data_IF_210481193234
#
_entry.id   IF_210481193234
#
_cell.length_a   1.000
_cell.length_b   1.000
_cell.length_c   1.000
_cell.angle_alpha   90.00
_cell.angle_beta   90.00
_cell.angle_gamma   90.00
#
_symmetry.space_group_name_H-M   'P 1'
#
loop_
_entity.id
_entity.type
_entity.pdbx_description
1 polymer ?
#
# COMPACT_ATOMS: atom_id res chain seq x y z
N UNK A 1 72.49 45.07 -23.77
CA UNK A 1 70.55 45.15 -23.64
C UNK A 1 70.09 44.33 -23.63
N UNK A 2 69.94 43.32 -22.77
CA UNK A 2 68.98 42.25 -22.47
C UNK A 2 67.55 42.53 -22.35
N UNK A 3 66.39 41.89 -23.43
CA UNK A 3 65.50 41.84 -22.84
C UNK A 3 64.30 41.25 -22.22
N UNK A 4 64.50 40.87 -20.87
CA UNK A 4 63.75 39.75 -20.21
C UNK A 4 62.24 39.94 -20.84
N UNK A 5 61.29 39.08 -21.43
CA UNK A 5 60.20 39.23 -21.36
C UNK A 5 59.61 37.64 -20.44
N UNK A 6 58.67 38.49 -19.24
CA UNK A 6 58.22 37.76 -18.73
C UNK A 6 56.88 36.96 -19.15
N UNK A 7 56.65 35.97 -19.33
CA UNK A 7 55.86 34.81 -19.43
C UNK A 7 54.35 35.41 -18.24
N UNK A 8 53.33 35.88 -18.19
CA UNK A 8 52.42 35.60 -16.98
C UNK A 8 51.66 34.19 -17.39
N UNK A 9 52.11 33.35 -16.46
CA UNK A 9 50.96 31.91 -16.71
C UNK A 9 50.15 32.24 -15.56
N UNK A 10 48.74 32.53 -16.45
CA UNK A 10 46.93 32.50 -15.75
C UNK A 10 46.96 30.80 -15.35
N UNK A 11 46.64 30.65 -14.26
CA UNK A 11 46.14 29.69 -13.84
C UNK A 11 44.45 29.56 -13.92
N UNK A 12 44.14 27.96 -15.13
CA UNK A 12 42.87 28.07 -15.38
C UNK A 12 42.57 27.03 -13.86
N UNK A 13 41.68 27.90 -13.27
CA UNK A 13 40.97 27.31 -12.13
C UNK A 13 39.49 26.39 -13.16
N UNK A 14 40.00 25.06 -12.93
CA UNK A 14 38.68 24.01 -13.45
C UNK A 14 37.61 24.17 -12.91
N UNK A 15 36.21 24.97 -12.64
CA UNK A 15 35.57 24.14 -11.70
C UNK A 15 34.78 23.18 -12.11
N UNK A 16 35.07 21.89 -11.51
CA UNK A 16 34.69 21.03 -11.46
C UNK A 16 32.73 20.82 -10.96
N UNK A 17 32.08 21.98 -11.50
CA UNK A 17 30.67 21.64 -11.35
C UNK A 17 30.26 19.81 -11.06
N UNK A 18 30.28 19.40 -10.00
CA UNK A 18 29.35 18.53 -9.89
C UNK A 18 27.78 18.75 -9.90
N UNK A 19 27.38 18.19 -11.48
CA UNK A 19 25.90 17.92 -10.85
C UNK A 19 25.76 16.93 -10.12
N UNK A 20 25.38 16.93 -9.25
CA UNK A 20 24.84 16.08 -8.38
C UNK A 20 23.23 16.13 -9.67
N UNK A 21 23.23 14.77 -10.02
CA UNK A 21 22.01 14.24 -11.08
C UNK A 21 20.80 14.09 -9.56
N UNK A 22 19.51 14.93 -9.64
CA UNK A 22 18.80 14.79 -8.83
C UNK A 22 17.59 13.88 -9.49
N UNK A 23 18.00 12.28 -8.39
CA UNK A 23 17.27 11.44 -8.64
C UNK A 23 16.42 11.65 -9.05
N UNK A 24 15.30 11.69 -9.98
CA UNK A 24 13.90 11.52 -10.55
C UNK A 24 13.28 11.41 -9.98
N UNK A 25 12.15 11.44 -8.81
CA UNK A 25 11.41 10.80 -7.55
C UNK A 25 10.38 10.09 -8.62
N UNK A 26 9.64 8.87 -7.95
CA UNK A 26 9.15 7.98 -8.26
C UNK A 26 7.94 8.22 -8.25
N UNK A 27 6.82 8.60 -8.75
CA UNK A 27 5.16 9.63 -8.64
C UNK A 27 4.59 8.14 -8.52
N UNK A 28 3.58 8.31 -6.91
CA UNK A 28 3.03 7.13 -6.20
C UNK A 28 1.86 8.24 -6.03
N UNK A 29 0.47 7.15 -6.17
CA UNK A 29 -0.56 7.21 -5.67
C UNK A 29 -0.73 6.11 -4.73
N UNK A 30 -1.22 6.53 -3.34
CA UNK A 30 -1.24 5.21 -2.15
C UNK A 30 -2.23 5.06 -1.86
N UNK A 31 -3.14 4.05 -2.39
CA UNK A 31 -4.63 3.56 -2.39
C UNK A 31 -4.21 2.41 -1.17
N UNK A 32 -5.37 2.33 -0.14
CA UNK A 32 -5.17 2.53 1.15
C UNK A 32 -6.74 2.15 2.27
N UNK A 33 -6.80 1.13 2.89
CA UNK A 33 -7.90 1.33 4.27
C UNK A 33 -6.79 1.60 5.32
N UNK A 34 -6.41 2.93 5.52
CA UNK A 34 -5.66 3.38 6.71
C UNK A 34 -6.60 3.35 7.76
N UNK A 35 -6.03 2.39 8.51
CA UNK A 35 -6.64 2.11 9.72
C UNK A 35 -6.07 2.14 10.63
N UNK A 36 -6.64 3.35 11.98
CA UNK A 36 -5.75 3.63 12.77
C UNK A 36 -6.13 2.99 14.65
N UNK A 37 -5.06 3.89 15.35
CA UNK A 37 -4.17 4.41 15.56
C UNK A 37 -3.01 3.44 14.72
N UNK A 38 -2.06 3.50 14.57
CA UNK A 38 -0.01 3.24 14.04
C UNK A 38 -0.69 1.50 13.30
N UNK A 39 -1.53 1.87 13.01
CA UNK A 39 -1.72 -0.04 12.25
C UNK A 39 -0.41 -0.45 11.01
N UNK A 40 -0.76 -1.34 10.33
CA UNK A 40 0.58 -1.40 8.87
C UNK A 40 0.30 -0.80 7.87
N UNK A 41 -1.11 0.18 7.55
CA UNK A 41 -1.47 0.72 6.96
C UNK A 41 -0.79 1.96 6.84
N UNK A 42 -0.99 2.86 8.09
CA UNK A 42 -0.54 4.04 8.35
C UNK A 42 1.64 3.96 8.42
N UNK A 43 1.90 2.38 8.93
CA UNK A 43 3.32 2.33 9.06
C UNK A 43 3.84 2.00 7.30
N UNK A 44 3.03 1.70 6.41
CA UNK A 44 3.35 1.62 4.95
C UNK A 44 3.14 3.01 4.39
N UNK A 45 2.63 3.88 4.74
CA UNK A 45 2.17 5.56 4.38
C UNK A 45 3.26 5.61 5.17
N UNK A 46 3.86 5.84 6.26
CA UNK A 46 4.97 6.50 6.76
C UNK A 46 6.41 5.71 6.10
N UNK A 47 6.52 4.65 5.65
CA UNK A 47 7.68 4.13 4.63
C UNK A 47 7.30 5.19 3.06
N UNK A 48 6.52 5.44 2.38
CA UNK A 48 6.43 5.95 1.57
C UNK A 48 7.10 8.08 1.96
N UNK A 49 6.40 8.11 2.89
CA UNK A 49 6.65 9.50 2.93
C UNK A 49 7.86 9.88 3.32
N UNK A 50 8.47 8.95 4.43
CA UNK A 50 9.88 8.67 4.62
C UNK A 50 11.11 8.58 3.48
N UNK A 51 10.66 8.14 2.38
CA UNK A 51 11.28 7.88 1.42
C UNK A 51 11.68 8.93 0.16
N UNK A 52 12.72 9.55 0.46
CA UNK A 52 13.19 10.47 -0.93
C UNK A 52 13.21 10.47 -1.79
N UNK A 53 13.09 8.93 -2.32
CA UNK A 53 13.04 9.03 -3.82
C UNK A 53 11.36 9.30 -4.29
N UNK A 54 10.73 9.00 -3.37
CA UNK A 54 9.42 9.28 -3.76
C UNK A 54 8.70 10.71 -4.05
N UNK A 55 7.56 10.72 -5.06
CA UNK A 55 6.57 11.55 -5.05
C UNK A 55 5.49 11.17 -4.38
N UNK A 56 5.03 11.67 -3.85
CA UNK A 56 3.60 11.29 -3.55
C UNK A 56 2.56 12.02 -3.97
N UNK A 57 1.54 11.89 -4.89
CA UNK A 57 1.04 12.37 -5.50
C UNK A 57 -0.36 12.41 -4.66
N UNK A 58 -1.00 11.78 -3.97
CA UNK A 58 -1.97 11.71 -3.02
C UNK A 58 -2.26 10.43 -2.29
N UNK A 59 -3.05 10.53 -1.47
CA UNK A 59 -3.39 9.46 -0.65
C UNK A 59 -5.15 9.33 -1.29
N UNK A 60 -5.58 7.89 -1.75
CA UNK A 60 -7.21 7.44 -1.69
C UNK A 60 -7.44 6.79 -0.61
N UNK A 61 -8.66 6.58 0.13
CA UNK A 61 -8.95 5.83 1.02
C UNK A 61 -10.22 5.23 0.77
N UNK A 62 -9.96 3.77 1.10
CA UNK A 62 -10.94 3.07 0.93
C UNK A 62 -11.75 2.65 2.19
N UNK A 63 -13.19 1.71 2.44
CA UNK A 63 -13.30 1.12 3.47
C UNK A 63 -12.47 -0.62 3.43
N UNK A 64 -12.09 -0.84 4.40
CA UNK A 64 -11.64 -2.21 4.61
C UNK A 64 -11.42 -2.31 6.40
N UNK A 65 -10.34 -2.65 6.80
CA UNK A 65 -10.42 -2.82 8.02
C UNK A 65 -11.05 -1.72 9.17
N UNK A 66 -11.06 -0.33 8.74
CA UNK A 66 -12.32 0.26 9.32
C UNK A 66 -12.83 1.07 7.89
N UNK A 67 -14.11 1.89 8.92
CA UNK A 67 -15.01 1.99 7.83
C UNK A 67 -14.06 3.44 7.01
N UNK A 68 -13.83 4.19 6.29
CA UNK A 68 -13.17 4.94 5.02
C UNK A 68 -13.23 6.30 5.92
N UNK A 69 -14.55 6.89 5.98
CA UNK A 69 -14.52 8.15 7.21
C UNK A 69 -13.51 8.14 8.65
N UNK A 70 -13.87 7.18 9.33
CA UNK A 70 -13.09 7.11 10.53
C UNK A 70 -11.37 6.65 9.92
N UNK A 71 -11.19 6.32 8.61
CA UNK A 71 -9.75 5.53 7.66
C UNK A 71 -9.45 7.04 7.50
N UNK A 72 -10.08 7.79 6.38
CA UNK A 72 -9.55 9.20 5.99
C UNK A 72 -9.34 10.11 7.56
N UNK A 73 -10.08 10.12 8.50
CA UNK A 73 -9.37 10.92 9.91
C UNK A 73 -8.22 10.26 10.33
N UNK A 74 -8.14 9.32 10.55
CA UNK A 74 -6.36 8.35 10.42
C UNK A 74 -5.56 9.02 9.58
N UNK A 75 -5.72 9.08 8.46
CA UNK A 75 -4.87 9.72 7.45
C UNK A 75 -5.00 11.00 7.83
N UNK A 76 -5.73 11.79 8.01
CA UNK A 76 -5.30 12.86 8.32
C UNK A 76 -4.85 13.32 9.29
N UNK A 77 -4.53 12.70 10.57
CA UNK A 77 -4.53 13.39 11.72
C UNK A 77 -2.92 12.14 11.77
N UNK A 78 -2.61 11.02 11.22
CA UNK A 78 -1.35 10.89 11.14
C UNK A 78 -0.41 11.82 9.98
N UNK A 79 -0.80 12.68 8.93
CA UNK A 79 0.05 13.65 8.35
C UNK A 79 0.05 14.87 9.09
N UNK A 80 -0.82 15.27 9.65
CA UNK A 80 -0.26 16.34 10.83
C UNK A 80 0.57 15.97 11.60
N UNK A 81 0.54 14.91 12.12
CA UNK A 81 1.80 14.17 12.84
C UNK A 81 3.21 14.13 12.33
N UNK A 82 3.01 13.85 11.08
CA UNK A 82 4.30 13.42 10.86
C UNK A 82 4.59 14.92 9.70
N UNK A 83 4.34 16.25 10.06
CA UNK A 83 4.39 17.20 9.24
C UNK A 83 4.06 17.14 7.59
N UNK A 84 3.15 16.25 7.66
CA UNK A 84 3.01 16.43 5.46
C UNK A 84 1.30 16.59 5.53
N UNK A 85 1.01 17.48 6.18
CA UNK A 85 -0.36 18.38 5.28
C UNK A 85 -0.55 19.28 4.62
N UNK A 86 0.79 19.25 3.34
CA UNK A 86 1.03 19.55 1.97
C UNK A 86 0.16 17.97 1.10
N UNK A 87 0.07 16.74 2.00
CA UNK A 87 -0.30 15.55 0.75
C UNK A 87 -1.84 15.62 1.17
N UNK A 88 -2.48 15.74 -0.10
CA UNK A 88 -4.26 15.90 -0.09
C UNK A 88 -4.50 14.17 0.04
N UNK A 89 -5.81 14.12 0.95
CA UNK A 89 -6.53 13.21 0.85
C UNK A 89 -7.65 12.73 0.11
N UNK A 90 -7.97 11.59 -0.52
CA UNK A 90 -9.18 11.86 -1.06
C UNK A 90 -10.29 10.58 -0.98
N UNK A 91 -11.49 10.98 -0.21
CA UNK A 91 -11.99 9.81 0.02
C UNK A 91 -12.94 8.77 -0.97
N UNK A 92 -12.99 7.84 -0.70
CA UNK A 92 -13.25 7.04 -1.84
C UNK A 92 -14.65 6.08 -1.60
N UNK A 93 -14.41 4.60 -1.76
CA UNK A 93 -15.68 4.10 -1.93
C UNK A 93 -15.84 3.74 -0.29
N UNK A 94 -17.03 3.84 0.43
CA UNK A 94 -17.69 3.30 1.14
C UNK A 94 -17.79 2.04 1.42
N UNK A 95 -18.66 1.26 0.56
CA UNK A 95 -19.10 -0.23 0.46
C UNK A 95 -18.18 -0.63 -0.58
N UNK A 96 -18.19 -2.47 -0.38
CA UNK A 96 -17.84 -2.87 -1.43
C UNK A 96 -19.10 -2.85 -2.78
N UNK A 97 -18.09 -3.68 -4.10
CA UNK A 97 -19.54 -3.11 -5.34
C UNK A 97 -20.31 -4.14 -5.28
N UNK A 98 -20.51 -5.06 -4.13
CA UNK A 98 -21.34 -6.20 -4.22
C UNK A 98 -21.93 -7.10 -3.10
N UNK A 99 -20.16 -7.08 -2.01
CA UNK A 99 -20.12 -8.14 -0.93
C UNK A 99 -20.52 -7.19 0.27
N UNK A 100 -21.65 -7.76 1.19
CA UNK A 100 -21.91 -6.89 2.21
C UNK A 100 -21.88 -7.63 3.44
N UNK A 101 -22.20 -7.18 5.09
CA UNK A 101 -22.26 -7.93 5.83
C UNK A 101 -22.85 -8.82 5.85
N UNK A 102 -24.16 -8.24 5.70
CA UNK A 102 -25.57 -9.85 5.11
C UNK A 102 -25.20 -10.57 4.63
N UNK A 103 -24.86 -10.59 3.73
CA UNK A 103 -24.09 -11.43 2.69
C UNK A 103 -23.20 -12.02 3.48
N UNK A 104 -22.18 -11.82 4.15
CA UNK A 104 -20.78 -12.52 4.85
C UNK A 104 -21.63 -13.16 6.00
N UNK A 105 -22.50 -12.26 6.77
CA UNK A 105 -23.21 -13.26 7.84
C UNK A 105 -24.37 -14.71 7.22
N UNK A 106 -24.68 -14.55 5.96
CA UNK A 106 -24.96 -15.91 5.44
C UNK A 106 -24.51 -16.87 5.18
N UNK A 107 -22.80 -16.23 4.65
CA UNK A 107 -22.06 -17.52 4.23
C UNK A 107 -21.47 -17.70 5.13
N UNK A 108 -20.94 -17.15 6.73
CA UNK A 108 -20.93 -17.91 7.66
C UNK A 108 -21.36 -19.08 8.12
N UNK A 109 -22.73 -18.60 8.23
CA UNK A 109 -23.72 -19.65 8.86
C UNK A 109 -23.80 -20.91 7.62
N UNK A 110 -23.48 -20.89 6.25
CA UNK A 110 -23.03 -22.13 5.57
C UNK A 110 -22.19 -22.84 5.74
N UNK A 111 -21.10 -22.00 5.71
CA UNK A 111 -19.34 -22.15 5.41
C UNK A 111 -18.58 -22.21 6.40
N UNK A 112 -18.75 -21.37 7.93
CA UNK A 112 -17.86 -21.10 8.88
C UNK A 112 -17.16 -19.56 9.29
N UNK A 113 -17.01 -19.38 10.07
CA UNK A 113 -16.29 -18.08 10.43
C UNK A 113 -15.35 -17.89 9.79
N UNK A 114 -15.37 -16.14 9.33
CA UNK A 114 -14.37 -15.65 9.02
C UNK A 114 -13.94 -14.64 10.20
N UNK A 115 -12.26 -15.04 10.33
CA UNK A 115 -11.78 -14.37 11.82
C UNK A 115 -11.37 -13.44 11.60
N UNK A 116 -11.18 -12.52 10.54
CA UNK A 116 -11.12 -11.48 10.11
C UNK A 116 -12.09 -11.11 9.20
N UNK A 117 -12.72 -9.22 9.12
CA UNK A 117 -13.54 -8.60 8.63
C UNK A 117 -13.56 -7.59 8.83
N UNK A 118 -12.92 -7.01 9.51
CA UNK A 118 -12.36 -5.46 9.36
C UNK A 118 -13.39 -4.63 9.79
N UNK A 119 -13.55 -3.52 9.03
CA UNK A 119 -15.15 -2.62 8.89
C UNK A 119 -16.25 -3.56 9.41
N UNK A 120 -16.42 -4.73 9.42
CA UNK A 120 -17.77 -5.55 9.27
C UNK A 120 -17.67 -6.53 10.80
N UNK A 121 -16.17 -6.65 11.77
CA UNK A 121 -16.30 -6.89 12.75
C UNK A 121 -16.89 -6.53 13.69
N UNK A 122 -18.19 -7.83 14.60
CA UNK A 122 -18.52 -6.88 15.83
C UNK A 122 -18.31 -6.16 17.15
N UNK A 123 -16.70 -6.86 17.41
CA UNK A 123 -16.14 -6.20 18.72
C UNK A 123 -15.81 -4.58 18.51
N UNK A 124 -15.51 -3.85 16.91
CA UNK A 124 -15.69 -2.43 16.99
C UNK A 124 -16.76 -1.95 15.74
N UNK A 125 -17.61 -2.79 15.85
CA UNK A 125 -18.71 -2.47 14.50
C UNK A 125 -19.23 -1.04 14.41
N UNK A 126 -19.87 0.27 14.08
CA UNK A 126 -20.46 1.25 13.97
C UNK A 126 -20.39 1.94 12.79
N UNK A 127 -21.84 2.31 12.48
CA UNK A 127 -22.53 2.91 11.11
C UNK A 127 -21.18 3.88 10.00
N UNK A 128 -21.05 3.32 9.21
CA UNK A 128 -20.42 3.42 8.03
C UNK A 128 -20.13 4.75 8.09
N UNK A 129 -20.58 5.72 8.02
CA UNK A 129 -19.76 7.37 8.35
C UNK A 129 -20.07 8.09 9.69
N UNK A 130 -20.32 7.22 10.63
CA UNK A 130 -19.85 8.01 11.78
C UNK A 130 -18.13 7.73 12.41
N UNK A 131 -17.50 8.86 12.78
CA UNK A 131 -16.37 9.01 13.12
C UNK A 131 -16.04 8.63 14.34
N UNK A 132 -15.73 7.63 15.28
CA UNK A 132 -15.49 7.73 16.42
C UNK A 132 -14.45 8.68 16.81
N UNK A 133 -14.37 8.71 18.23
CA UNK A 133 -13.21 9.45 19.01
C UNK A 133 -11.86 8.90 18.66
N UNK A 134 -10.68 9.37 17.86
CA UNK A 134 -9.89 8.65 17.86
C UNK A 134 -8.97 8.90 19.00
N UNK A 135 -8.20 8.17 19.21
CA UNK A 135 -6.82 8.43 20.07
C UNK A 135 -6.03 8.84 20.01
N UNK A 136 -5.51 9.32 19.06
CA UNK A 136 -4.63 9.94 18.74
C UNK A 136 -4.89 11.19 18.25
N UNK A 137 -6.29 11.45 18.78
CA UNK A 137 -6.70 12.95 18.46
C UNK A 137 -7.43 13.23 17.35
N UNK A 138 -8.24 14.32 17.26
CA UNK A 138 -9.32 14.55 15.76
C UNK A 138 -8.35 15.32 14.76
N UNK A 139 -8.31 15.17 13.75
CA UNK A 139 -7.77 15.79 12.64
C UNK A 139 -8.41 17.13 12.75
N UNK A 140 -7.29 17.78 12.25
CA UNK A 140 -8.12 19.75 11.97
C UNK A 140 -7.55 19.77 10.43
N UNK A 141 -7.22 19.38 9.84
CA UNK A 141 -7.35 19.46 8.24
C UNK A 141 -8.13 18.55 7.87
N UNK A 142 -8.88 18.50 6.50
CA UNK A 142 -9.79 18.05 6.07
C UNK A 142 -9.76 17.55 4.85
N UNK A 143 -10.11 16.21 3.98
CA UNK A 143 -9.93 15.61 3.32
C UNK A 143 -10.35 16.92 1.66
N UNK A 144 -9.80 16.29 0.27
CA UNK A 144 -10.11 16.39 -0.93
C UNK A 144 -11.80 16.62 -0.97
N UNK A 145 -12.56 17.52 -1.76
CA UNK A 145 -13.85 17.62 -2.26
C UNK A 145 -13.84 16.77 -3.36
N UNK A 146 -12.54 16.03 -4.25
CA UNK A 146 -12.99 15.07 -5.18
C UNK A 146 -12.68 13.62 -4.52
N UNK A 147 -13.30 12.79 -5.28
CA UNK A 147 -12.94 11.28 -4.79
C UNK A 147 -12.54 10.82 -5.24
N UNK A 148 -11.68 9.45 -4.72
CA UNK A 148 -10.46 8.94 -5.01
C UNK A 148 -10.56 8.52 -6.56
N UNK A 149 -11.40 7.58 -7.13
CA UNK A 149 -11.58 6.93 -8.31
C UNK A 149 -11.56 8.23 -9.71
N UNK A 150 -12.03 9.88 -9.32
CA UNK A 150 -11.67 11.01 -10.43
C UNK A 150 -10.15 11.11 -10.17
N UNK A 151 -10.15 11.11 -8.79
CA UNK A 151 -8.50 11.71 -9.16
C UNK A 151 -7.48 10.14 -9.73
N UNK A 152 -7.60 9.40 -8.90
CA UNK A 152 -6.82 8.25 -9.46
C UNK A 152 -6.93 8.46 -11.12
N UNK A 153 -8.12 8.14 -12.18
CA UNK A 153 -8.21 8.56 -13.60
C UNK A 153 -7.38 10.21 -13.56
N UNK A 154 -7.82 10.91 -13.21
CA UNK A 154 -7.45 12.10 -13.61
C UNK A 154 -5.75 12.57 -13.25
N UNK A 155 -5.05 11.84 -12.57
CA UNK A 155 -3.60 11.77 -12.46
C UNK A 155 -2.59 10.62 -13.39
N UNK A 156 -3.16 9.47 -13.72
CA UNK A 156 -2.98 8.91 -14.50
C UNK A 156 -2.79 9.50 -16.38
N UNK A 157 -3.42 10.19 -16.36
CA UNK A 157 -4.15 11.42 -18.00
C UNK A 157 -2.78 12.32 -17.40
N UNK A 158 -2.80 12.84 -16.41
CA UNK A 158 -1.70 13.91 -15.80
C UNK A 158 -0.23 13.83 -16.40
N UNK A 159 -0.01 12.45 -15.46
CA UNK A 159 1.33 12.02 -16.04
C UNK A 159 1.23 10.53 -16.36
N UNK A 160 1.07 10.71 -18.07
CA UNK A 160 0.53 8.96 -18.52
C UNK A 160 2.05 8.68 -18.57
N UNK A 161 1.77 7.17 -17.97
CA UNK A 161 3.29 5.68 -17.71
C UNK A 161 4.16 6.29 -16.61
N UNK A 162 3.58 7.83 -15.96
CA UNK A 162 4.71 7.49 -14.91
C UNK A 162 4.23 7.34 -13.43
N UNK A 163 3.01 7.32 -12.81
CA UNK A 163 2.26 6.71 -11.84
C UNK A 163 2.13 5.72 -11.69
N UNK A 164 2.73 4.76 -10.48
CA UNK A 164 2.52 3.76 -9.88
C UNK A 164 1.75 3.85 -8.80
N UNK A 165 0.48 3.00 -8.96
CA UNK A 165 -0.62 2.76 -8.29
C UNK A 165 -0.17 1.63 -7.35
N UNK A 166 -0.10 2.35 -5.80
CA UNK A 166 0.10 1.29 -4.81
C UNK A 166 -1.36 1.07 -3.92
N UNK A 167 -1.68 -0.08 -3.56
CA UNK A 167 -3.06 -0.63 -3.32
C UNK A 167 -2.83 -1.85 -1.82
N UNK A 168 -2.82 -0.87 -0.70
CA UNK A 168 -2.61 -2.17 0.57
C UNK A 168 -3.96 -2.47 0.89
N UNK A 169 -4.96 -2.16 0.62
CA UNK A 169 -6.24 -1.96 1.19
C UNK A 169 -7.62 -2.72 -0.11
N UNK A 170 -8.83 -3.07 0.00
CA UNK A 170 -9.58 -3.59 -0.72
C UNK A 170 -9.49 -2.34 -2.02
N UNK A 171 -9.65 -3.37 -3.13
CA UNK A 171 -9.66 -2.88 -4.70
C UNK A 171 -10.63 -1.87 -4.95
N UNK A 172 -11.80 -1.58 -4.52
CA UNK A 172 -12.75 -0.80 -4.99
C UNK A 172 -12.62 0.44 -5.72
N UNK A 173 -11.90 0.95 -5.03
CA UNK A 173 -11.27 2.54 -5.46
C UNK A 173 -10.82 2.50 -6.87
N UNK A 174 -10.12 1.16 -7.10
CA UNK A 174 -9.43 1.49 -8.79
C UNK A 174 -10.27 0.49 -9.33
N UNK A 175 -11.11 -0.55 -8.94
CA UNK A 175 -12.15 -1.05 -10.11
C UNK A 175 -13.17 0.48 -10.54
N UNK A 176 -13.27 1.03 -9.44
CA UNK A 176 -14.40 2.53 -10.14
C UNK A 176 -13.95 3.01 -10.94
N UNK A 177 -12.67 3.50 -10.92
CA UNK A 177 -11.41 4.00 -11.52
C UNK A 177 -11.33 3.54 -13.21
N UNK A 178 -11.19 1.98 -13.11
CA UNK A 178 -11.56 1.46 -14.56
C UNK A 178 -12.74 1.43 -15.10
N UNK A 179 -13.90 1.77 -14.10
CA UNK A 179 -15.52 1.61 -14.74
C UNK A 179 -15.16 2.79 -15.31
N UNK A 180 -14.80 3.99 -15.08
CA UNK A 180 -14.56 5.77 -15.27
C UNK A 180 -14.26 5.77 -16.33
N UNK A 181 -12.73 5.18 -16.47
CA UNK A 181 -12.03 5.36 -18.01
C UNK A 181 -11.17 3.75 -17.59
N UNK A 182 -11.50 3.14 -19.21
CA UNK A 182 -11.30 1.52 -19.13
C UNK A 182 -9.66 1.86 -19.22
N UNK A 183 -8.91 3.06 -19.95
CA UNK A 183 -7.73 3.70 -19.99
C UNK A 183 -6.71 3.69 -19.07
N UNK A 184 -7.75 3.44 -17.51
CA UNK A 184 -6.59 4.11 -16.78
C UNK A 184 -5.69 2.59 -16.65
N UNK A 185 -6.10 1.37 -16.43
CA UNK A 185 -4.75 0.66 -16.19
C UNK A 185 -3.90 0.79 -17.11
N UNK A 186 -3.95 1.19 -18.50
CA UNK A 186 -2.94 1.24 -19.55
C UNK A 186 -2.09 2.55 -18.98
N UNK A 187 -3.05 3.37 -18.76
CA UNK A 187 -2.03 4.63 -18.61
C UNK A 187 -0.75 4.92 -17.29
N UNK A 188 -1.69 4.09 -16.19
CA UNK A 188 -0.64 3.61 -14.99
C UNK A 188 0.60 3.09 -15.63
N UNK A 189 1.77 2.98 -14.97
CA UNK A 189 2.92 2.67 -14.73
C UNK A 189 3.00 1.34 -14.64
N UNK A 190 2.06 1.02 -13.26
CA UNK A 190 2.45 -0.31 -12.66
C UNK A 190 1.11 -0.34 -11.72
N UNK A 191 0.67 -1.55 -10.87
CA UNK A 191 -0.27 -1.96 -9.88
C UNK A 191 1.06 -2.26 -9.14
N UNK A 192 1.18 -2.68 -7.94
CA UNK A 192 1.89 -2.88 -7.09
C UNK A 192 0.63 -3.05 -5.79
N UNK A 193 0.71 -3.81 -5.27
CA UNK A 193 -0.33 -4.37 -4.47
C UNK A 193 0.03 -5.16 -3.10
N UNK A 194 -0.72 -5.13 -2.13
CA UNK A 194 -0.55 -6.27 -1.10
C UNK A 194 -2.09 -6.77 -1.32
N UNK A 195 -1.81 -8.10 -1.26
CA UNK A 195 -3.29 -8.98 -1.09
C UNK A 195 -2.97 -10.37 -1.86
N UNK A 196 -4.16 -11.18 -1.33
CA UNK A 196 -3.90 -12.57 -2.00
C UNK A 196 -3.26 -13.76 -0.57
N UNK A 197 -3.96 -14.81 -1.06
CA UNK A 197 -3.67 -16.21 0.13
C UNK A 197 -3.56 -17.28 -1.20
N UNK A 198 -1.98 -18.01 -1.36
CA UNK A 198 -1.76 -18.48 -2.26
C UNK A 198 -1.74 -20.00 -1.55
N UNK A 199 -0.66 -20.12 -0.84
CA UNK A 199 -0.24 -21.27 0.32
C UNK A 199 0.41 -20.90 1.49
N UNK A 200 0.22 -19.94 2.38
CA UNK A 200 0.40 -19.43 4.07
C UNK A 200 0.93 -20.61 4.44
N UNK A 201 2.26 -21.36 5.07
CA UNK A 201 2.78 -21.86 5.62
C UNK A 201 2.46 -21.01 7.37
N UNK A 202 1.55 -21.35 8.10
CA UNK A 202 1.02 -20.60 9.32
C UNK A 202 -0.01 -21.69 10.12
N UNK A 203 0.49 -21.42 11.37
CA UNK A 203 -0.55 -21.97 12.48
C UNK A 203 -1.43 -21.21 13.11
N UNK A 204 -1.25 -19.95 12.41
CA UNK A 204 -2.47 -18.61 12.54
C UNK A 204 -3.64 -19.54 11.73
N UNK A 205 -5.44 -19.23 12.85
CA UNK A 205 -6.05 -19.41 12.33
C UNK A 205 -7.13 -18.78 11.03
N UNK A 206 -6.45 -17.43 10.86
CA UNK A 206 -6.95 -16.62 9.94
C UNK A 206 -5.84 -17.06 8.72
N UNK A 207 -5.08 -17.65 9.15
CA UNK A 207 -4.23 -18.39 7.29
C UNK A 207 -4.61 -20.15 7.17
N UNK A 208 -4.58 -20.53 8.23
CA UNK A 208 -4.17 -21.92 8.55
C UNK A 208 -5.95 -22.47 8.03
N UNK A 209 -6.83 -22.13 8.53
CA UNK A 209 -8.30 -22.77 8.55
C UNK A 209 -9.09 -22.60 6.94
N UNK A 210 -9.67 -23.22 6.62
CA UNK A 210 -10.39 -23.23 5.16
C UNK A 210 -11.82 -22.84 5.29
N UNK A 211 -12.38 -22.27 4.50
CA UNK A 211 -11.84 -21.67 2.99
C UNK A 211 -10.62 -20.85 3.12
N UNK A 212 -9.88 -20.67 3.34
CA UNK A 212 -8.82 -19.41 3.39
C UNK A 212 -9.37 -18.47 2.45
N UNK A 213 -9.40 -17.40 2.66
CA UNK A 213 -8.94 -15.79 1.93
C UNK A 213 -8.22 -15.07 2.64
N UNK A 214 -7.84 -14.02 1.57
CA UNK A 214 -6.84 -13.32 2.32
C UNK A 214 -7.77 -11.54 1.67
N UNK A 215 -7.78 -10.78 3.29
CA UNK A 215 -8.70 -9.82 4.07
C UNK A 215 -8.72 -8.83 2.45
N UNK A 216 -7.95 -8.66 1.69
CA UNK A 216 -8.20 -6.91 0.90
C UNK A 216 -8.90 -7.46 0.09
N UNK A 217 -8.70 -8.92 -0.57
CA UNK A 217 -9.68 -9.49 -2.00
C UNK A 217 -10.84 -10.20 -1.39
N UNK A 218 -10.72 -10.64 -0.17
CA UNK A 218 -12.45 -11.23 0.40
C UNK A 218 -13.28 -9.75 0.55
N UNK A 219 -12.91 -8.99 1.28
CA UNK A 219 -13.82 -7.65 1.40
C UNK A 219 -14.45 -7.31 0.06
N UNK A 220 -13.28 -7.10 -0.98
CA UNK A 220 -14.63 -6.53 -2.26
C UNK A 220 -13.71 -7.83 -3.66
N UNK A 221 -14.48 -9.32 -3.61
CA UNK A 221 -14.06 -10.09 -4.51
C UNK A 221 -14.32 -9.82 -6.13
N UNK A 222 -15.25 -8.95 -5.91
CA UNK A 222 -15.80 -8.36 -7.52
C UNK A 222 -14.69 -6.90 -8.25
N UNK A 223 -14.39 -6.31 -6.86
CA UNK A 223 -13.31 -5.49 -7.43
C UNK A 223 -11.51 -5.80 -7.57
N UNK A 224 -11.49 -6.55 -6.94
CA UNK A 224 -10.22 -7.60 -7.31
C UNK A 224 -10.60 -8.24 -8.38
N UNK A 225 -11.20 -9.20 -8.75
CA UNK A 225 -11.51 -9.88 -10.35
C UNK A 225 -11.39 -8.51 -11.30
N UNK A 226 -12.39 -7.31 -11.57
CA UNK A 226 -12.12 -6.32 -11.82
C UNK A 226 -10.76 -5.75 -12.52
N UNK A 227 -10.28 -6.04 -10.95
CA UNK A 227 -8.54 -4.92 -11.27
C UNK A 227 -7.64 -5.41 -11.91
N UNK A 228 -7.59 -7.04 -11.52
CA UNK A 228 -7.01 -7.70 -11.81
C UNK A 228 -6.72 -8.95 -13.39
N UNK A 229 -7.47 -8.22 -13.98
CA UNK A 229 -8.18 -8.48 -15.14
C UNK A 229 -7.77 -7.51 -16.12
N UNK A 230 -7.99 -6.22 -15.78
CA UNK A 230 -7.80 -4.82 -16.30
C UNK A 230 -5.86 -5.40 -16.82
N UNK A 231 -6.01 -4.33 -17.91
CA UNK A 231 -4.54 -4.04 -18.77
C UNK A 231 -3.37 -3.24 -18.69
N UNK A 232 -3.07 -4.07 -17.44
CA UNK A 232 -1.75 -3.10 -16.34
C UNK A 232 -0.61 -3.76 -17.40
N UNK A 233 0.56 -2.51 -17.69
CA UNK A 233 1.38 -2.93 -18.64
C UNK A 233 2.36 -4.03 -17.20
N UNK A 234 2.27 -3.89 -15.53
CA UNK A 234 3.00 -4.66 -14.77
C UNK A 234 2.14 -4.74 -13.17
N UNK A 235 1.52 -5.65 -13.11
CA UNK A 235 1.35 -5.84 -11.71
C UNK A 235 2.35 -6.63 -10.86
N UNK A 236 2.57 -6.34 -9.60
CA UNK A 236 3.69 -7.10 -8.29
C UNK A 236 2.16 -7.13 -7.02
N UNK A 237 2.44 -8.21 -6.86
CA UNK A 237 1.39 -8.78 -5.76
C UNK A 237 2.72 -9.30 -4.83
N UNK A 238 2.70 -8.79 -3.49
CA UNK A 238 2.46 -9.09 -2.28
C UNK A 238 2.08 -9.78 -1.64
N UNK A 239 1.56 -11.51 -1.53
CA UNK A 239 0.72 -12.20 -1.10
C UNK A 239 0.83 -11.65 0.56
N UNK A 240 0.03 -13.07 1.22
CA UNK A 240 0.33 -13.11 2.84
C UNK A 240 1.09 -14.19 3.06
N UNK A 241 1.33 -15.21 1.85
CA UNK A 241 2.37 -16.03 2.35
C UNK A 241 3.44 -15.72 2.62
N UNK A 242 4.07 -14.46 2.40
CA UNK A 242 5.55 -13.28 2.26
C UNK A 242 5.07 -12.82 3.63
N UNK A 243 4.12 -12.44 4.00
CA UNK A 243 3.91 -11.19 4.71
C UNK A 243 4.15 -11.54 6.06
N UNK A 244 3.18 -13.06 6.50
CA UNK A 244 3.75 -13.52 7.48
C UNK A 244 4.88 -13.90 8.15
N UNK A 245 5.92 -14.21 7.23
CA UNK A 245 7.24 -14.72 7.47
C UNK A 245 7.76 -13.23 8.44
N UNK A 246 7.31 -11.83 8.39
CA UNK A 246 7.82 -10.74 9.12
C UNK A 246 6.84 -10.32 10.52
N UNK A 247 7.27 -9.89 11.25
CA UNK A 247 6.83 -9.22 12.69
C UNK A 247 7.38 -8.26 12.94
N UNK A 248 6.64 -7.18 13.51
CA UNK A 248 6.89 -5.88 13.77
C UNK A 248 7.18 -6.45 15.41
N UNK A 249 8.28 -6.25 16.12
CA UNK A 249 9.28 -6.53 17.02
C UNK A 249 9.48 -5.45 18.21
N UNK A 250 9.09 -5.54 19.29
CA UNK A 250 9.32 -4.75 20.05
C UNK A 250 10.62 -3.87 20.73
N UNK A 251 11.66 -4.73 19.98
CA UNK A 251 12.82 -3.91 20.06
C UNK A 251 13.27 -2.80 18.97
N UNK A 252 12.39 -3.13 17.61
CA UNK A 252 12.57 -2.39 16.28
C UNK A 252 11.84 -1.03 17.00
N UNK A 253 10.37 -1.10 17.40
CA UNK A 253 9.43 -0.01 17.85
C UNK A 253 10.66 0.98 18.91
N UNK A 254 11.27 0.42 19.99
CA UNK A 254 12.33 1.18 20.91
C UNK A 254 13.64 1.75 20.21
N UNK A 255 13.83 0.81 19.26
CA UNK A 255 14.77 2.02 18.05
C UNK A 255 14.61 3.16 17.54
N UNK A 256 13.17 2.75 16.89
CA UNK A 256 12.45 3.57 16.19
C UNK A 256 12.35 4.85 17.34
N UNK A 257 11.81 4.75 18.45
CA UNK A 257 11.74 5.53 19.04
C UNK A 257 12.73 6.36 19.83
N UNK A 258 13.66 5.40 19.85
CA UNK A 258 15.24 6.12 20.36
C UNK A 258 15.23 7.25 19.35
N UNK A 259 15.10 7.23 17.94
CA UNK A 259 15.20 8.69 17.04
C UNK A 259 14.77 9.90 18.03
N UNK A 260 13.71 10.14 18.65
CA UNK A 260 12.98 11.34 18.76
C UNK A 260 11.90 11.83 17.68
N UNK A 261 11.94 10.96 17.22
CA UNK A 261 11.07 11.28 15.67
C UNK A 261 9.14 11.81 16.19
N UNK A 262 8.54 12.52 16.02
CA UNK A 262 7.03 12.47 16.01
C UNK A 262 6.79 11.23 15.50
N UNK A 263 6.51 11.02 14.14
CA UNK A 263 6.53 9.54 13.83
C UNK A 263 7.14 8.49 14.58
N UNK A 264 7.79 8.11 15.09
CA UNK A 264 8.39 7.09 15.65
C UNK A 264 7.84 6.94 17.06
N UNK A 265 7.58 8.58 17.79
CA UNK A 265 7.23 8.45 18.88
C UNK A 265 5.24 7.79 18.76
N UNK A 266 4.84 8.41 17.73
CA UNK A 266 3.56 7.84 16.99
C UNK A 266 3.54 6.08 17.32
N UNK A 267 4.30 5.56 16.71
CA UNK A 267 4.20 4.09 16.24
C UNK A 267 4.82 3.53 17.52
N UNK A 268 5.56 4.13 18.43
CA UNK A 268 5.82 3.68 19.96
C UNK A 268 4.84 3.58 20.73
N UNK A 269 3.69 4.49 20.87
CA UNK A 269 2.66 4.69 21.63
C UNK A 269 1.60 3.81 21.11
N UNK A 270 0.97 3.60 19.91
CA UNK A 270 -0.05 2.45 19.84
C UNK A 270 1.05 1.24 19.35
N UNK A 271 1.78 1.07 19.12
CA UNK A 271 3.17 -0.15 18.89
C UNK A 271 1.93 -1.48 18.88
N UNK A 272 1.39 -2.68 18.06
CA UNK A 272 1.19 -3.88 18.34
C UNK A 272 1.93 -4.64 17.62
N UNK A 273 1.77 -6.11 18.49
CA UNK A 273 2.97 -6.79 17.71
C UNK A 273 2.52 -7.27 16.23
N UNK A 274 2.18 -7.33 15.15
CA UNK A 274 1.29 -7.71 13.78
C UNK A 274 2.63 -8.08 12.94
N UNK A 275 2.17 -8.86 12.25
CA UNK A 275 2.60 -9.23 10.49
C UNK A 275 2.75 -7.70 9.95
N UNK A 276 4.02 -7.57 8.83
CA UNK A 276 4.02 -6.54 8.69
C UNK A 276 3.56 -6.10 7.13
N UNK A 277 2.28 -6.51 6.75
CA UNK A 277 1.71 -6.70 5.27
C UNK A 277 2.69 -5.70 4.96
N UNK A 278 1.60 -4.70 4.85
CA UNK A 278 1.67 -3.49 4.02
C UNK A 278 3.30 -3.01 3.73
N UNK A 279 3.74 -2.60 4.79
CA UNK A 279 5.52 -2.07 5.15
C UNK A 279 6.05 -3.00 4.29
N UNK A 280 5.94 -3.91 4.18
CA UNK A 280 6.88 -4.91 3.09
C UNK A 280 6.50 -4.91 1.68
N UNK A 281 5.48 -5.02 1.32
CA UNK A 281 4.81 -4.28 0.00
C UNK A 281 5.50 -2.91 -0.43
N UNK A 282 5.22 -2.23 0.69
CA UNK A 282 5.92 -0.38 0.25
C UNK A 282 7.10 -0.58 0.08
N UNK A 283 8.05 -1.21 0.92
CA UNK A 283 9.62 -1.56 1.39
C UNK A 283 9.91 -2.08 0.02
N UNK A 284 9.12 -3.55 -0.50
CA UNK A 284 9.76 -4.35 -1.68
C UNK A 284 9.73 -3.39 -3.10
N UNK A 285 8.98 -2.72 -3.14
CA UNK A 285 8.94 -1.52 -4.53
C UNK A 285 9.95 -0.60 -4.18
N UNK A 286 10.33 -0.05 -2.96
CA UNK A 286 11.36 0.80 -2.83
C UNK A 286 12.42 0.38 -3.28
N UNK A 287 12.64 -0.65 -2.70
CA UNK A 287 14.07 -1.88 -3.11
C UNK A 287 13.41 -3.23 -3.75
N UNK A 288 13.49 -3.56 -4.98
CA UNK A 288 13.16 -4.62 -5.12
C UNK A 288 14.01 -5.40 -4.95
N UNK A 289 15.86 -5.31 -4.40
CA UNK A 289 16.71 -6.33 -3.75
C UNK A 289 16.00 -7.04 -2.71
N UNK A 290 15.22 -6.48 -1.69
CA UNK A 290 14.47 -6.90 -0.95
C UNK A 290 14.17 -8.49 -0.37
N UNK A 291 13.67 -8.87 -2.56
CA UNK A 291 12.74 -9.91 -2.38
C UNK A 291 13.66 -11.21 -3.32
N UNK A 292 14.05 -12.04 -2.26
CA UNK A 292 14.99 -13.19 -2.86
C UNK A 292 14.26 -14.43 -3.77
N UNK A 293 12.88 -14.65 -3.99
CA UNK A 293 12.41 -15.45 -4.75
C UNK A 293 10.83 -14.51 -5.30
N UNK A 294 10.81 -14.25 -6.39
CA UNK A 294 9.43 -14.25 -7.31
C UNK A 294 9.86 -15.15 -8.22
N UNK A 295 7.79 -15.29 -8.99
CA UNK A 295 7.28 -16.30 -9.62
C UNK A 295 6.20 -15.21 -10.73
N UNK A 296 6.15 -15.50 -12.00
CA UNK A 296 5.32 -14.61 -12.79
C UNK A 296 3.81 -16.15 -12.69
N UNK A 297 2.88 -15.65 -12.24
CA UNK A 297 1.71 -16.39 -12.62
C UNK A 297 0.46 -15.41 -12.56
N UNK A 298 -0.64 -16.29 -13.23
CA UNK A 298 -2.08 -15.36 -13.48
C UNK A 298 -2.69 -15.85 -12.53
N UNK A 299 -3.49 -14.64 -12.23
CA UNK A 299 -4.07 -14.15 -11.18
C UNK A 299 -5.72 -13.87 -11.24
N UNK A 300 -6.60 -14.21 -10.14
CA UNK A 300 -7.74 -14.06 -10.60
C UNK A 300 -8.34 -14.15 -8.99
N UNK A 301 -9.81 -13.73 -8.93
CA UNK A 301 -10.57 -14.44 -7.56
C UNK A 301 -11.79 -15.36 -7.88
N UNK A 302 -11.90 -15.95 -6.99
CA UNK A 302 -13.56 -16.72 -7.27
C UNK A 302 -14.74 -15.71 -6.49
N UNK A 303 -15.37 -15.81 -7.62
CA UNK A 303 -16.63 -14.82 -7.71
C UNK A 303 -18.07 -15.60 -7.18
N UNK A 304 -17.44 -16.95 -7.50
CA UNK A 304 -19.15 -17.49 -7.45
C UNK A 304 -19.56 -17.58 -5.76
N UNK A 305 -20.48 -17.13 -5.58
CA UNK A 305 -20.96 -17.35 -3.47
C UNK A 305 -21.01 -18.61 -3.19
N UNK A 306 -20.04 -19.36 -3.76
CA UNK A 306 -19.90 -20.64 -2.79
C UNK A 306 -19.03 -20.84 -1.75
N UNK A 307 -18.91 -21.42 -1.26
CA UNK A 307 -17.28 -21.57 -0.03
C UNK A 307 -16.23 -21.01 -0.77
N UNK A 308 -15.97 -21.07 -1.70
CA UNK A 308 -14.07 -20.40 -2.40
C UNK A 308 -14.76 -18.98 -2.85
N UNK A 309 -15.69 -18.25 -2.20
CA UNK A 309 -16.05 -17.00 -2.72
C UNK A 309 -14.96 -15.69 -1.95
N UNK A 310 -14.32 -15.10 -2.62
CA UNK A 310 -13.02 -14.50 -2.69
C UNK A 310 -11.46 -15.30 -2.20
N UNK A 311 -11.69 -16.23 -2.75
CA UNK A 311 -10.64 -16.92 -2.51
C UNK A 311 -9.73 -16.19 -3.84
N UNK A 312 -8.44 -16.13 -3.84
CA UNK A 312 -7.17 -16.32 -4.61
C UNK A 312 -7.23 -17.59 -5.81
N UNK A 313 -7.24 -17.36 -6.78
CA UNK A 313 -7.14 -18.41 -8.07
C UNK A 313 -5.86 -17.58 -8.77
N UNK A 314 -4.77 -18.85 -9.02
CA UNK A 314 -3.62 -18.78 -9.69
C UNK A 314 -3.40 -20.05 -10.54
N UNK A 315 -2.62 -19.55 -11.48
CA UNK A 315 -2.36 -20.35 -12.78
C UNK A 315 -1.06 -20.28 -13.33
N UNK A 316 0.12 -21.46 -13.68
CA UNK A 316 1.51 -21.15 -14.70
C UNK A 316 0.49 -20.48 -15.96
N UNK A 317 1.36 -20.28 -16.43
CA UNK A 317 1.04 -20.28 -17.99
C UNK A 317 0.41 -21.12 -19.30
N UNK A 318 0.69 -22.54 -18.80
CA UNK A 318 0.54 -23.76 -19.16
C UNK A 318 -0.95 -24.38 -18.78
N UNK A 319 -1.45 -24.11 -17.97
CA UNK A 319 -2.71 -24.08 -17.13
C UNK A 319 -3.61 -23.07 -17.37
N UNK A 320 -3.47 -21.81 -17.32
CA UNK A 320 -4.54 -20.83 -17.56
C UNK A 320 -5.54 -21.24 -18.40
N UNK A 321 -7.01 -20.26 -17.74
CA UNK A 321 -8.03 -20.48 -18.50
C UNK A 321 -8.15 -19.32 -19.45
N UNK A 322 -9.21 -19.41 -20.92
CA UNK A 322 -8.86 -19.18 -21.96
C UNK A 322 -9.57 -17.69 -21.83
N UNK A 323 -9.77 -17.29 -20.60
CA UNK A 323 -10.33 -15.62 -20.29
C UNK A 323 -8.91 -15.01 -19.90
N UNK A 324 -8.97 -13.49 -20.73
CA UNK A 324 -8.38 -12.76 -20.70
C UNK A 324 -7.83 -12.49 -19.04
N UNK A 325 -6.71 -13.30 -18.71
CA UNK A 325 -5.71 -12.92 -17.46
C UNK A 325 -4.30 -12.33 -18.06
N UNK A 326 -4.48 -10.95 -17.07
CA UNK A 326 -2.63 -10.89 -16.90
C UNK A 326 -1.48 -11.38 -16.20
N UNK A 327 -0.20 -11.03 -16.46
CA UNK A 327 0.54 -11.79 -15.98
C UNK A 327 1.03 -11.14 -14.70
N UNK A 328 0.89 -11.44 -13.43
CA UNK A 328 1.37 -11.42 -12.06
C UNK A 328 2.65 -11.49 -11.41
N UNK A 329 3.61 -10.53 -11.17
CA UNK A 329 4.66 -11.09 -10.40
C UNK A 329 4.71 -11.30 -9.21
N UNK A 330 4.61 -11.81 -8.66
CA UNK A 330 4.05 -12.83 -7.29
C UNK A 330 5.38 -12.73 -6.44
N UNK A 331 5.39 -12.42 -5.15
CA UNK A 331 6.63 -12.17 -4.22
C UNK A 331 6.39 -13.67 -3.59
N UNK A 332 7.47 -13.71 -3.38
CA UNK A 332 7.64 -15.28 -2.39
C UNK A 332 8.45 -15.41 -1.26
N UNK A 333 9.81 -15.11 -0.76
CA UNK A 333 10.67 -14.69 -0.14
C UNK A 333 11.23 -13.22 -0.25
N UNK A 334 12.10 -13.07 1.03
CA UNK A 334 12.41 -11.72 1.56
C UNK A 334 13.71 -11.71 1.93
N UNK A 335 14.59 -11.00 2.33
CA UNK A 335 15.97 -10.82 2.95
C UNK A 335 15.55 -10.04 4.02
N UNK A 336 14.67 -10.98 5.13
CA UNK A 336 14.22 -10.38 5.97
C UNK A 336 15.23 -9.20 7.16
N UNK A 337 16.40 -9.53 7.11
CA UNK A 337 17.29 -8.81 7.85
C UNK A 337 17.26 -7.30 7.13
N UNK A 338 17.56 -7.26 5.67
CA UNK A 338 17.77 -5.82 5.19
C UNK A 338 16.20 -4.96 4.66
N UNK A 339 15.14 -6.15 5.20
CA UNK A 339 14.01 -5.37 5.42
C UNK A 339 13.54 -4.77 6.50
N UNK A 340 14.31 -5.42 8.10
CA UNK A 340 14.29 -4.74 9.29
C UNK A 340 14.62 -3.31 9.61
N UNK A 341 16.42 -3.54 8.67
CA UNK A 341 17.13 -2.63 8.88
C UNK A 341 16.76 -1.30 7.91
N UNK A 342 16.15 -1.24 6.80
CA UNK A 342 15.31 -0.41 5.96
C UNK A 342 14.16 0.29 6.74
N UNK A 343 13.11 -0.59 7.31
CA UNK A 343 12.22 -0.33 8.15
C UNK A 343 12.64 1.02 9.03
N UNK A 344 13.14 0.37 9.94
CA UNK A 344 14.15 0.91 11.45
C UNK A 344 14.35 2.25 10.55
N UNK A 345 15.10 2.28 9.56
CA UNK A 345 16.18 3.19 9.24
C UNK A 345 15.10 4.87 8.44
N UNK A 346 14.01 4.17 8.07
CA UNK A 346 13.18 4.85 7.33
C UNK A 346 12.35 5.64 8.56
N UNK A 347 12.03 4.94 9.27
CA UNK A 347 10.79 5.73 10.56
C UNK A 347 11.76 6.14 11.71
N UNK A 348 13.23 5.73 11.54
CA UNK A 348 14.07 6.88 12.28
C UNK A 348 14.45 8.12 11.90
N UNK A 349 14.31 8.38 10.77
CA UNK A 349 14.21 9.81 10.28
C UNK A 349 13.32 10.87 10.35
N UNK A 350 13.69 11.89 10.75
CA UNK A 350 13.06 13.27 10.30
C UNK A 350 11.78 13.37 9.15
N UNK A 351 10.75 13.96 9.02
CA UNK A 351 10.15 13.85 7.93
C UNK A 351 10.49 14.85 7.09
N UNK A 352 10.69 13.96 5.82
CA UNK A 352 11.25 14.76 4.95
C UNK A 352 10.67 16.35 4.30
N UNK A 353 11.32 17.38 4.47
CA UNK A 353 10.77 18.41 4.05
C UNK A 353 11.35 18.42 2.30
N UNK A 354 9.84 18.37 2.10
CA UNK A 354 10.22 18.47 -0.29
C UNK A 354 9.95 20.19 -0.21
#
# INVERSE_FOLDING_TARGET
>A
MQRLSGRLAVPCLLIASSLLSAQQQRKVIFDQDCAGPGGTDLQSLAVMIQSPEVQLLGITVVSGDQWRDEEVAHTLRFLEIAHRTDLPVFPGAVFPLVHTREGMRAWEQRYGKVEYSGAWDERWWHEPYSVPKLAEGQPATKAAAEDAAHFLVRMVHEYPHEVTIYAGGPMTNLALAISLDPHFPELAQELVFMGGSLNPQSDDPEFADTPRHEFNIWFDPEAAHIVLRAPWKKIVCTPVDISIKTRLSQQMVKDIQASGTKVGRYLAQFYKANYMWDELAAAAWLDPSLITKKESRFMSVDIDHGAGYGNTLIWNESDRPRATLQPVEIQLDLNLGKFYEMFVSLMSRPAASH
#
